data_IF_885850105395
#
_entry.id   IF_885850105395
#
_cell.length_a   1.000
_cell.length_b   1.000
_cell.length_c   1.000
_cell.angle_alpha   90.00
_cell.angle_beta   90.00
_cell.angle_gamma   90.00
#
_symmetry.space_group_name_H-M   'P 1'
#
loop_
_entity.id
_entity.type
_entity.pdbx_description
1 polymer ?
#
# COMPACT_ATOMS: atom_id res chain seq x y z
N UNK A 1 15.10 -11.30 -42.04
CA UNK A 1 15.28 -11.50 -40.95
C UNK A 1 14.67 -10.76 -39.77
N UNK A 2 13.41 -11.17 -39.25
CA UNK A 2 12.78 -10.21 -38.39
C UNK A 2 13.55 -10.32 -37.10
N UNK A 3 13.80 -8.88 -36.95
CA UNK A 3 14.48 -9.14 -34.98
C UNK A 3 13.44 -9.47 -34.01
N UNK A 4 13.52 -9.94 -33.41
CA UNK A 4 12.61 -10.49 -32.19
C UNK A 4 12.60 -9.73 -31.34
N UNK A 5 11.88 -9.18 -31.16
CA UNK A 5 12.00 -7.77 -30.11
C UNK A 5 11.89 -8.87 -28.98
N UNK A 6 12.79 -8.77 -28.04
CA UNK A 6 13.18 -9.25 -26.85
C UNK A 6 11.96 -8.85 -25.59
N UNK A 7 10.52 -9.28 -25.49
CA UNK A 7 9.74 -8.82 -25.00
C UNK A 7 10.44 -7.92 -23.35
N UNK A 8 10.14 -7.24 -23.12
CA UNK A 8 10.65 -6.88 -21.64
C UNK A 8 9.94 -7.49 -20.32
N UNK A 9 9.78 -8.18 -19.47
CA UNK A 9 9.34 -7.99 -18.55
C UNK A 9 8.62 -6.98 -18.03
N UNK A 10 7.14 -7.66 -17.30
CA UNK A 10 6.72 -6.40 -16.86
C UNK A 10 7.32 -5.21 -15.49
N UNK A 11 7.96 -6.73 -14.78
CA UNK A 11 8.67 -6.56 -13.63
C UNK A 11 10.28 -4.98 -13.88
N UNK A 12 10.69 -5.56 -15.10
CA UNK A 12 11.44 -4.71 -15.47
C UNK A 12 11.25 -3.08 -15.76
N UNK A 13 9.88 -2.96 -16.62
CA UNK A 13 9.44 -1.89 -17.03
C UNK A 13 9.22 -1.27 -15.12
N UNK A 14 8.25 -1.89 -14.15
CA UNK A 14 7.73 -1.08 -12.72
C UNK A 14 9.32 -0.92 -12.42
N UNK A 15 10.36 -1.59 -12.15
CA UNK A 15 11.84 -1.18 -11.66
C UNK A 15 12.01 -2.58 -10.39
N UNK A 16 10.72 -2.62 -10.10
CA UNK A 16 10.30 -3.83 -8.99
C UNK A 16 11.50 -5.38 -9.43
N UNK A 17 12.73 -5.33 -8.99
CA UNK A 17 12.59 -7.11 -9.29
C UNK A 17 12.20 -8.07 -8.10
N UNK A 18 11.80 -7.77 -6.91
CA UNK A 18 11.30 -8.49 -6.06
C UNK A 18 10.42 -7.33 -4.78
N UNK A 19 9.64 -8.48 -4.50
CA UNK A 19 8.60 -7.71 -3.39
C UNK A 19 8.61 -8.67 -2.20
N UNK A 20 9.25 -8.56 -1.10
CA UNK A 20 9.20 -9.30 0.24
C UNK A 20 8.61 -8.73 1.31
N UNK A 21 8.81 -9.07 2.35
CA UNK A 21 7.80 -9.00 3.90
C UNK A 21 8.14 -7.66 4.32
N UNK A 22 9.17 -6.97 3.73
CA UNK A 22 10.16 -6.18 4.14
C UNK A 22 9.78 -4.74 3.31
N UNK A 23 9.96 -5.36 2.04
CA UNK A 23 9.78 -3.93 0.97
C UNK A 23 10.01 -4.55 -0.20
N UNK A 24 10.70 -4.03 -1.44
CA UNK A 24 10.97 -3.67 -2.54
C UNK A 24 12.07 -3.55 -2.84
N UNK A 25 13.20 -4.86 -3.26
CA UNK A 25 14.31 -4.78 -3.93
C UNK A 25 14.00 -4.43 -5.60
N UNK A 26 14.82 -3.60 -5.96
CA UNK A 26 14.88 -3.22 -7.29
C UNK A 26 16.26 -3.65 -8.12
N UNK A 27 15.98 -3.92 -9.56
CA UNK A 27 17.03 -4.19 -10.24
C UNK A 27 18.17 -3.40 -10.50
N UNK A 28 18.29 -2.32 -10.05
CA UNK A 28 19.58 -1.82 -9.38
C UNK A 28 20.11 -1.57 -8.40
N UNK A 29 19.57 -2.98 -7.10
CA UNK A 29 19.99 -3.56 -6.15
C UNK A 29 19.22 -2.47 -5.08
N UNK A 30 18.83 -1.44 -5.27
CA UNK A 30 18.28 -0.49 -4.13
C UNK A 30 17.69 -1.25 -3.27
N UNK A 31 17.06 -0.53 -2.08
CA UNK A 31 16.17 -1.43 -1.17
C UNK A 31 14.83 -0.72 -0.90
N UNK A 32 13.96 -0.46 -1.23
CA UNK A 32 12.41 0.21 -0.91
C UNK A 32 11.86 -0.05 0.69
N UNK A 33 11.92 0.74 1.35
CA UNK A 33 11.08 -0.15 2.68
C UNK A 33 10.05 0.97 2.39
N UNK A 34 8.79 0.82 2.91
CA UNK A 34 7.25 1.54 2.49
C UNK A 34 6.81 1.62 3.83
N UNK A 35 6.45 2.97 4.79
CA UNK A 35 5.62 3.01 5.91
C UNK A 35 4.13 3.51 5.84
N UNK A 36 3.31 3.15 6.03
CA UNK A 36 2.12 3.98 5.72
C UNK A 36 2.05 4.99 6.78
N UNK A 37 1.68 5.91 6.40
CA UNK A 37 1.50 7.41 7.70
C UNK A 37 0.00 7.51 7.98
N UNK A 38 -0.56 7.48 9.01
CA UNK A 38 -1.68 7.78 9.66
C UNK A 38 -2.14 9.09 9.08
N UNK A 39 -3.06 9.75 8.47
CA UNK A 39 -3.71 11.36 8.20
C UNK A 39 -4.13 11.70 9.31
N UNK A 40 -3.91 12.78 9.86
CA UNK A 40 -4.08 13.66 10.80
C UNK A 40 -5.13 14.94 10.15
N UNK A 41 -6.87 14.89 10.99
CA UNK A 41 -7.69 15.47 10.46
C UNK A 41 -7.25 17.21 10.84
N UNK A 42 -6.81 18.08 10.13
CA UNK A 42 -6.07 19.32 10.73
C UNK A 42 -6.79 20.27 11.02
N UNK A 43 -8.29 20.35 10.53
CA UNK A 43 -9.65 21.12 10.98
C UNK A 43 -9.72 21.18 12.33
N UNK A 44 -9.79 20.23 13.13
CA UNK A 44 -9.81 19.55 14.35
C UNK A 44 -8.81 20.55 15.27
N UNK A 45 -7.41 20.64 14.58
CA UNK A 45 -6.27 21.06 15.51
C UNK A 45 -6.40 22.28 16.06
N UNK A 46 -5.85 22.67 16.93
CA UNK A 46 -5.20 23.91 17.44
C UNK A 46 -3.90 24.03 16.33
N UNK A 47 -3.88 25.91 16.44
CA UNK A 47 -2.94 26.37 15.33
C UNK A 47 -1.29 25.72 16.05
N UNK A 48 -1.18 25.57 17.48
CA UNK A 48 0.19 25.12 18.25
C UNK A 48 0.10 23.74 17.78
N UNK A 49 -0.82 23.04 17.75
CA UNK A 49 -0.89 21.59 17.46
C UNK A 49 -0.11 21.38 16.09
N UNK A 50 -0.98 22.31 15.54
CA UNK A 50 -0.47 22.23 13.93
C UNK A 50 1.08 22.73 13.66
N UNK A 51 1.50 23.42 14.31
CA UNK A 51 2.47 23.87 14.66
C UNK A 51 3.94 22.70 14.86
N UNK A 52 3.87 22.00 15.79
CA UNK A 52 4.01 21.39 16.25
C UNK A 52 4.51 19.66 15.40
N UNK A 53 3.38 19.01 14.77
CA UNK A 53 3.34 18.11 14.06
C UNK A 53 4.20 19.02 12.32
N UNK A 54 4.31 20.32 12.19
CA UNK A 54 5.02 20.62 11.18
C UNK A 54 6.84 20.14 11.63
N UNK A 55 7.18 20.85 12.94
CA UNK A 55 7.99 20.86 13.22
C UNK A 55 8.49 19.11 13.37
N UNK A 56 7.97 18.25 14.00
CA UNK A 56 7.76 16.83 14.17
C UNK A 56 8.52 16.77 12.73
N UNK A 57 7.66 16.58 11.46
CA UNK A 57 8.04 16.42 10.67
C UNK A 57 8.99 16.78 9.67
N UNK A 58 9.28 17.71 10.30
CA UNK A 58 11.11 18.82 9.55
C UNK A 58 12.09 18.38 10.52
N UNK A 59 11.66 17.28 11.91
CA UNK A 59 13.16 16.99 12.46
C UNK A 59 13.12 15.71 11.84
N UNK A 60 12.03 14.64 11.76
CA UNK A 60 11.66 13.68 10.76
C UNK A 60 12.80 13.57 9.66
N UNK A 61 12.35 14.46 9.02
CA UNK A 61 13.08 14.15 7.39
C UNK A 61 14.54 14.93 7.41
N UNK A 62 14.97 15.69 8.60
CA UNK A 62 16.14 15.96 8.45
C UNK A 62 17.28 14.82 9.17
N UNK A 63 16.54 14.02 10.12
CA UNK A 63 17.29 12.51 10.22
C UNK A 63 17.47 11.56 9.18
N UNK A 64 16.60 11.54 8.02
CA UNK A 64 16.52 10.59 7.34
C UNK A 64 16.92 10.91 5.67
N UNK A 65 18.24 10.52 5.15
CA UNK A 65 18.91 10.38 3.82
C UNK A 65 18.46 10.79 2.84
N UNK A 66 17.51 9.56 2.40
CA UNK A 66 16.98 9.29 1.65
C UNK A 66 15.35 9.12 1.68
N UNK A 67 14.40 10.05 2.27
CA UNK A 67 12.91 10.24 1.90
C UNK A 67 12.11 10.31 1.43
N UNK A 68 11.21 9.24 0.70
CA UNK A 68 10.57 10.22 -0.44
C UNK A 68 9.19 10.00 0.56
N UNK A 69 8.08 11.05 0.26
CA UNK A 69 6.90 10.98 0.39
C UNK A 69 5.84 10.94 -0.37
N UNK A 70 5.11 10.33 -0.62
CA UNK A 70 4.19 9.71 -1.67
C UNK A 70 2.49 9.86 -1.51
N UNK A 71 1.63 10.65 -1.98
CA UNK A 71 -0.14 10.66 -1.51
C UNK A 71 0.05 10.16 -2.72
N UNK A 72 -1.07 8.97 -2.44
CA UNK A 72 -1.92 8.07 -3.11
C UNK A 72 -3.36 8.12 -3.26
N UNK A 73 -3.92 8.44 -4.02
CA UNK A 73 -5.82 8.71 -4.07
C UNK A 73 -6.15 7.16 -4.24
N UNK A 74 -6.34 6.64 -3.26
CA UNK A 74 -6.76 4.71 -3.39
C UNK A 74 -8.30 4.56 -3.03
N UNK A 75 -8.91 4.13 -3.78
CA UNK A 75 -10.75 4.42 -3.20
C UNK A 75 -10.42 3.11 -1.91
N UNK A 76 -11.74 3.89 -0.82
CA UNK A 76 -11.83 2.98 -0.27
C UNK A 76 -12.65 1.45 -0.51
N UNK A 77 -12.38 0.32 -0.17
CA UNK A 77 -12.79 -0.77 -0.53
C UNK A 77 -13.46 -1.22 1.22
N UNK A 78 -14.99 -1.61 0.70
CA UNK A 78 -15.31 -2.27 1.67
C UNK A 78 -15.95 -3.51 1.40
N UNK A 79 -14.97 -3.95 0.92
CA UNK A 79 -14.94 -5.34 0.38
C UNK A 79 -14.83 -6.72 1.77
N UNK A 80 -13.99 -5.88 2.71
CA UNK A 80 -14.73 -6.83 3.83
C UNK A 80 -15.56 -6.78 4.74
N UNK A 81 -16.47 -5.81 4.63
CA UNK A 81 -17.37 -5.61 5.38
C UNK A 81 -18.00 -5.92 4.89
N UNK A 82 -18.40 -5.73 3.06
CA UNK A 82 -19.19 -6.79 1.95
C UNK A 82 -19.45 -8.07 2.35
N UNK A 83 -18.04 -8.70 2.64
CA UNK A 83 -18.03 -10.05 2.62
C UNK A 83 -18.82 -10.92 4.01
N UNK A 84 -18.80 -10.03 5.01
CA UNK A 84 -18.99 -10.00 6.51
C UNK A 84 -20.29 -10.48 6.53
N UNK A 85 -21.22 -8.91 5.31
CA UNK A 85 -22.55 -9.02 5.99
C UNK A 85 -23.09 -10.23 4.61
N UNK A 86 -22.62 -10.45 3.69
CA UNK A 86 -22.74 -11.19 2.98
C UNK A 86 -22.48 -13.01 3.53
N UNK A 87 -21.72 -12.95 4.41
CA UNK A 87 -21.93 -14.29 5.44
C UNK A 87 -22.48 -14.09 6.59
N UNK A 88 -23.31 -13.02 7.13
CA UNK A 88 -23.96 -12.98 8.02
C UNK A 88 -25.12 -13.49 7.65
N UNK A 89 -25.96 -12.59 5.99
CA UNK A 89 -27.04 -12.70 5.39
C UNK A 89 -27.67 -14.24 5.02
N UNK A 90 -26.35 -15.05 4.59
CA UNK A 90 -26.40 -16.78 4.31
C UNK A 90 -26.59 -17.62 5.43
N UNK A 91 -26.60 -17.05 6.48
CA UNK A 91 -27.11 -17.41 7.96
C UNK A 91 -27.66 -17.06 8.47
N UNK A 92 -28.41 -15.73 8.39
CA UNK A 92 -29.50 -15.37 9.25
C UNK A 92 -31.14 -15.67 8.71
N UNK A 93 -31.80 -16.17 9.47
CA UNK A 93 -33.20 -16.89 9.24
C UNK A 93 -34.05 -15.79 8.96
N UNK A 94 -34.33 -14.67 9.96
CA UNK A 94 -35.04 -13.96 10.19
C UNK A 94 -35.31 -12.89 9.03
N UNK A 95 -36.61 -12.84 8.29
CA UNK A 95 -36.89 -11.80 7.12
C UNK A 95 -36.64 -10.65 6.81
N UNK A 96 -36.68 -9.97 8.38
CA UNK A 96 -36.76 -8.65 8.76
C UNK A 96 -35.13 -7.98 8.80
N UNK A 97 -34.63 -9.14 9.65
CA UNK A 97 -32.91 -8.84 9.63
C UNK A 97 -32.40 -9.04 8.26
N UNK A 98 -32.72 -9.93 7.60
CA UNK A 98 -32.05 -9.90 5.83
C UNK A 98 -32.47 -8.86 5.11
N UNK A 99 -33.55 -7.84 5.35
CA UNK A 99 -34.08 -7.06 4.63
C UNK A 99 -32.88 -5.66 5.02
N UNK A 100 -32.76 -5.64 6.31
CA UNK A 100 -31.70 -4.33 6.85
C UNK A 100 -30.48 -4.97 5.86
N UNK A 101 -29.87 -6.40 6.22
CA UNK A 101 -28.46 -6.21 6.09
C UNK A 101 -28.47 -6.18 4.22
N UNK A 102 -29.14 -6.35 3.67
CA UNK A 102 -29.68 -6.22 2.10
C UNK A 102 -29.70 -4.22 2.15
N UNK A 103 -30.54 -4.28 2.91
CA UNK A 103 -30.08 -2.35 2.95
C UNK A 103 -28.72 -1.95 3.07
N UNK A 104 -28.12 -2.30 4.41
CA UNK A 104 -26.80 -1.76 4.62
C UNK A 104 -25.12 -2.13 3.71
N UNK A 105 -25.87 -3.39 3.05
CA UNK A 105 -25.06 -3.84 1.96
C UNK A 105 -25.34 -2.61 0.50
N UNK A 106 -26.35 -2.37 0.33
CA UNK A 106 -26.65 -1.54 -0.39
C UNK A 106 -25.99 -0.23 -0.68
N UNK A 107 -26.20 0.28 0.43
CA UNK A 107 -25.82 1.54 1.39
C UNK A 107 -23.97 1.52 1.19
N UNK A 108 -23.12 0.56 1.74
CA UNK A 108 -21.94 0.42 1.22
C UNK A 108 -21.61 0.83 -0.17
N UNK A 109 -22.23 -0.01 -1.18
CA UNK A 109 -22.16 0.63 -2.50
C UNK A 109 -22.08 1.82 -2.67
N UNK A 110 -23.45 2.17 -1.85
CA UNK A 110 -23.58 3.77 -2.46
C UNK A 110 -22.63 4.67 -1.98
N UNK A 111 -22.24 4.54 -0.76
CA UNK A 111 -21.00 5.10 -0.13
C UNK A 111 -19.57 5.04 -0.83
N UNK A 112 -19.44 3.68 -0.91
CA UNK A 112 -18.18 3.61 -1.93
C UNK A 112 -18.27 4.37 -3.47
N UNK A 113 -19.00 4.64 -4.00
CA UNK A 113 -18.81 5.52 -5.05
C UNK A 113 -19.22 6.75 -4.95
N UNK A 114 -19.45 7.68 -3.54
CA UNK A 114 -19.39 8.76 -2.84
C UNK A 114 -18.21 9.07 -2.48
N UNK A 115 -17.88 8.02 -1.76
CA UNK A 115 -16.31 8.30 -0.80
C UNK A 115 -14.92 8.26 -1.72
N UNK A 116 -14.88 8.80 -3.05
CA UNK A 116 -14.16 7.97 -4.30
C UNK A 116 -12.82 8.69 -3.81
N UNK A 117 -11.92 8.96 -2.82
CA UNK A 117 -10.65 8.88 -2.47
C UNK A 117 -10.32 9.30 -1.16
N UNK A 118 -10.18 8.03 -0.60
CA UNK A 118 -9.25 8.45 0.41
C UNK A 118 -7.97 8.21 0.50
N UNK A 119 -7.12 9.29 0.93
CA UNK A 119 -5.27 9.92 0.47
C UNK A 119 -4.81 8.63 1.28
N UNK A 120 -3.92 8.11 1.04
CA UNK A 120 -2.69 7.39 1.81
C UNK A 120 -1.25 8.21 1.54
N UNK A 121 -0.82 8.22 2.31
CA UNK A 121 -0.01 8.77 3.08
C UNK A 121 1.23 7.62 2.83
N UNK A 122 2.52 7.79 1.99
CA UNK A 122 3.57 6.39 2.37
C UNK A 122 4.72 7.70 2.63
N UNK A 123 5.80 7.19 3.40
CA UNK A 123 6.92 7.34 3.37
C UNK A 123 7.62 6.43 2.78
N UNK A 124 8.77 6.89 2.27
CA UNK A 124 9.44 5.59 1.29
C UNK A 124 10.77 5.91 2.06
N UNK A 125 11.57 4.91 2.07
CA UNK A 125 12.96 4.66 2.46
C UNK A 125 13.59 4.09 1.32
N UNK A 126 14.69 4.35 0.83
CA UNK A 126 15.45 4.61 -0.38
C UNK A 126 16.95 3.85 0.76
N UNK A 127 17.17 2.45 0.68
CA UNK A 127 18.81 2.44 0.75
C UNK A 127 19.70 1.76 -0.72
N UNK A 128 20.34 2.19 -0.60
CA UNK A 128 21.36 2.11 -1.81
C UNK A 128 22.09 0.67 -1.97
N UNK A 129 22.48 0.24 -3.29
CA UNK A 129 23.52 -0.88 -3.18
C UNK A 129 24.32 -1.27 -2.33
N UNK A 130 25.13 -0.29 -1.85
CA UNK A 130 26.11 0.02 -0.62
C UNK A 130 25.64 -0.22 0.64
N UNK A 131 24.40 0.03 1.06
CA UNK A 131 23.78 -0.32 2.39
C UNK A 131 23.13 -1.52 2.65
N UNK A 132 22.46 -1.94 1.23
CA UNK A 132 22.05 -3.48 1.06
C UNK A 132 23.52 -4.34 1.26
N UNK A 133 24.40 -4.37 0.73
CA UNK A 133 25.30 -4.85 0.74
C UNK A 133 26.45 -5.21 2.11
N UNK A 134 25.81 -4.07 3.34
CA UNK A 134 26.28 -3.85 4.48
C UNK A 134 25.46 -4.39 5.38
N UNK A 135 24.65 -4.94 4.76
CA UNK A 135 23.60 -5.74 5.34
C UNK A 135 22.57 -4.63 7.01
N UNK A 136 22.79 -3.10 6.15
CA UNK A 136 22.38 -1.81 7.04
C UNK A 136 20.65 -1.35 7.14
N UNK A 137 20.24 -2.44 6.30
CA UNK A 137 18.40 -2.00 5.97
C UNK A 137 17.96 -2.33 7.34
N UNK A 138 18.26 -3.45 7.54
CA UNK A 138 17.18 -3.96 9.32
C UNK A 138 17.64 -2.68 10.53
N UNK A 139 18.97 -2.42 10.30
CA UNK A 139 19.33 -1.11 11.64
C UNK A 139 18.50 0.04 10.57
N UNK A 140 18.84 0.54 9.55
CA UNK A 140 17.89 1.94 8.71
C UNK A 140 15.98 1.65 9.51
N UNK A 141 15.86 0.58 9.41
CA UNK A 141 14.49 0.59 9.62
C UNK A 141 13.64 0.78 11.21
N UNK A 142 14.87 -0.17 11.59
CA UNK A 142 14.45 0.57 13.30
C UNK A 142 14.84 1.66 13.72
N UNK A 143 16.00 2.28 12.76
CA UNK A 143 16.02 3.82 13.27
C UNK A 143 14.35 4.65 12.63
N UNK A 144 14.29 4.43 11.76
CA UNK A 144 13.07 5.39 11.16
C UNK A 144 11.95 5.10 11.80
N UNK A 145 11.70 3.55 12.65
CA UNK A 145 10.60 3.47 12.97
C UNK A 145 10.89 4.00 14.65
N UNK A 146 11.74 4.00 14.93
CA UNK A 146 12.04 4.77 16.38
C UNK A 146 11.85 6.42 16.33
N UNK A 147 12.31 7.04 14.95
CA UNK A 147 11.98 8.49 15.00
C UNK A 147 10.43 8.65 14.69
N UNK A 148 9.93 7.80 13.85
CA UNK A 148 8.58 7.81 13.57
C UNK A 148 7.76 7.94 15.05
N UNK A 149 8.12 6.87 16.10
CA UNK A 149 6.89 6.99 17.15
C UNK A 149 7.75 8.08 18.27
N UNK A 150 8.63 8.57 18.15
CA UNK A 150 9.50 9.96 18.79
C UNK A 150 8.74 11.43 18.53
N UNK A 151 8.59 11.23 17.36
CA UNK A 151 8.24 12.60 16.60
C UNK A 151 6.31 12.42 16.87
N UNK A 152 5.83 10.98 17.32
CA UNK A 152 4.56 10.75 17.00
C UNK A 152 3.05 10.66 16.46
N UNK A 153 4.05 10.66 15.38
CA UNK A 153 3.18 9.75 14.57
C UNK A 153 3.23 8.57 14.28
N UNK A 154 1.79 8.22 13.69
CA UNK A 154 0.70 7.41 13.72
C UNK A 154 1.57 6.32 12.45
N UNK A 155 1.88 4.91 12.20
CA UNK A 155 2.59 4.06 11.32
C UNK A 155 1.95 3.35 11.57
N UNK A 156 2.61 2.59 9.85
CA UNK A 156 1.92 0.91 9.73
C UNK A 156 3.25 0.97 8.71
N UNK A 157 4.21 -0.27 8.89
CA UNK A 157 5.49 -1.03 7.86
C UNK A 157 4.65 -1.47 6.80
N UNK A 158 4.33 -1.60 5.65
CA UNK A 158 3.85 -1.69 4.82
C UNK A 158 4.35 -3.14 4.05
N UNK A 159 2.94 -3.99 4.34
CA UNK A 159 3.47 -5.44 4.35
C UNK A 159 3.25 -5.93 2.85
N UNK A 160 4.15 -7.11 2.70
CA UNK A 160 4.16 -7.60 1.25
C UNK A 160 2.61 -7.52 0.54
N UNK A 161 1.58 -7.74 1.10
CA UNK A 161 0.14 -7.28 0.24
C UNK A 161 -0.24 -5.53 0.51
N UNK A 162 -0.11 -5.20 1.23
CA UNK A 162 0.39 -3.65 1.26
C UNK A 162 0.57 -2.92 -0.20
N UNK A 163 2.17 -3.65 -0.15
CA UNK A 163 2.92 -3.16 -1.22
C UNK A 163 2.31 -3.19 -2.63
N UNK A 164 2.04 -4.96 -2.54
CA UNK A 164 1.49 -4.86 -3.78
C UNK A 164 0.16 -4.41 -4.29
N UNK A 165 -0.91 -3.87 -3.42
CA UNK A 165 -1.98 -2.90 -3.28
C UNK A 165 -1.65 -1.45 -3.46
N UNK A 166 -0.36 -1.06 -3.24
CA UNK A 166 0.26 0.25 -3.50
C UNK A 166 0.40 0.49 -4.63
N UNK A 167 1.19 -0.88 -5.45
CA UNK A 167 1.98 -0.60 -6.93
C UNK A 167 0.35 -0.83 -7.39
N UNK A 168 -0.76 -1.63 -7.22
CA UNK A 168 -1.97 -1.61 -8.24
C UNK A 168 -2.67 -0.38 -7.58
N UNK A 169 -2.76 0.04 -7.44
CA UNK A 169 -3.29 1.58 -6.57
C UNK A 169 -2.55 2.60 -7.65
N UNK A 170 -1.12 2.61 -7.42
CA UNK A 170 -0.44 3.30 -8.57
C UNK A 170 -0.50 3.53 -10.49
N UNK A 171 -0.58 2.13 -10.54
CA UNK A 171 -0.57 1.56 -12.24
C UNK A 171 -2.09 1.46 -12.53
N UNK A 172 -2.76 1.17 -11.80
CA UNK A 172 -4.54 1.13 -12.23
C UNK A 172 -5.65 1.34 -10.87
N UNK A 173 -5.86 2.64 -11.92
CA UNK A 173 -6.38 3.99 -10.71
C UNK A 173 -8.08 3.76 -10.20
N UNK A 174 -8.41 2.01 -10.72
CA UNK A 174 -10.30 1.85 -10.27
C UNK A 174 -9.69 0.33 -9.73
N UNK A 175 -8.84 0.07 -9.17
CA UNK A 175 -8.56 -1.71 -8.59
C UNK A 175 -9.75 -1.68 -7.17
N UNK A 176 -10.51 -2.64 -7.21
CA UNK A 176 -11.20 -2.84 -6.28
C UNK A 176 -10.55 -3.84 -5.58
N UNK A 177 -10.08 -4.92 -6.30
CA UNK A 177 -9.26 -5.74 -5.61
C UNK A 177 -8.47 -6.12 -4.68
N UNK A 178 -8.26 -7.03 -3.02
CA UNK A 178 -7.72 -6.47 -2.27
C UNK A 178 -6.61 -7.08 -1.91
N UNK A 179 -6.89 -8.75 -2.66
CA UNK A 179 -6.30 -9.97 -2.12
C UNK A 179 -5.32 -10.18 -3.80
N UNK A 180 -4.02 -10.24 -3.59
CA UNK A 180 -3.55 -10.79 -4.98
C UNK A 180 -2.61 -11.81 -4.58
N UNK A 181 -2.77 -12.95 -5.81
CA UNK A 181 -2.22 -13.68 -5.33
C UNK A 181 -0.80 -14.49 -5.58
N UNK A 182 -0.03 -14.81 -4.56
CA UNK A 182 1.75 -14.80 -4.66
C UNK A 182 2.61 -15.71 -5.37
N UNK A 183 2.20 -15.17 -7.20
CA UNK A 183 2.88 -16.19 -8.05
C UNK A 183 3.78 -15.08 -8.48
N UNK A 184 5.09 -15.43 -9.51
CA UNK A 184 5.63 -15.13 -9.93
C UNK A 184 5.31 -14.63 -11.50
N UNK A 185 4.36 -14.96 -11.96
CA UNK A 185 3.81 -15.19 -12.95
C UNK A 185 4.66 -16.48 -14.04
N UNK A 186 4.99 -17.28 -13.35
CA UNK A 186 6.14 -18.52 -14.41
C UNK A 186 4.46 -19.40 -14.97
N UNK A 187 3.63 -19.34 -14.05
CA UNK A 187 2.52 -20.56 -14.77
C UNK A 187 1.66 -19.72 -16.20
N UNK A 188 2.30 -18.65 -16.40
CA UNK A 188 1.97 -18.17 -17.59
C UNK A 188 2.96 -18.54 -18.42
N UNK A 189 3.98 -18.81 -18.32
CA UNK A 189 4.87 -19.26 -19.23
C UNK A 189 4.91 -20.76 -19.59
N UNK A 190 4.70 -21.46 -18.74
CA UNK A 190 4.81 -23.31 -19.04
C UNK A 190 3.68 -23.22 -19.89
N UNK A 191 2.29 -22.71 -19.62
CA UNK A 191 1.32 -22.70 -20.81
C UNK A 191 1.27 -22.41 -22.06
N UNK A 192 2.82 -23.42 -22.62
CA UNK A 192 2.95 -23.21 -24.10
C UNK A 192 2.02 -24.14 -24.90
N UNK A 193 0.69 -24.35 -24.65
CA UNK A 193 -0.36 -25.04 -25.16
C UNK A 193 -1.51 -23.54 -25.76
N UNK A 194 -1.30 -23.66 -27.33
CA UNK A 194 -2.87 -23.14 -28.26
C UNK A 194 -3.91 -22.09 -27.34
N UNK A 195 -3.49 -20.90 -27.54
CA UNK A 195 -4.61 -20.53 -28.46
C UNK A 195 -4.23 -19.69 -29.92
#
# INVERSE_FOLDING_TARGET
MSAYKKKRSTRLEIGAKNIDMIGVETFQKEYLVYFLISPLNIAVLSESTICGKVLALMNLLKEIESAEIACLNSRETFVANKNHLKERLSKEKNSKVREILEKDAAFLDRIQIQTASAREFLLIIRFDAKAVERNEVGAGISKTEKLLKDQGFLFKHASKDDIKRIFSVYYVQNLTQTYFQDFDGEVYLEGGGCF
#
